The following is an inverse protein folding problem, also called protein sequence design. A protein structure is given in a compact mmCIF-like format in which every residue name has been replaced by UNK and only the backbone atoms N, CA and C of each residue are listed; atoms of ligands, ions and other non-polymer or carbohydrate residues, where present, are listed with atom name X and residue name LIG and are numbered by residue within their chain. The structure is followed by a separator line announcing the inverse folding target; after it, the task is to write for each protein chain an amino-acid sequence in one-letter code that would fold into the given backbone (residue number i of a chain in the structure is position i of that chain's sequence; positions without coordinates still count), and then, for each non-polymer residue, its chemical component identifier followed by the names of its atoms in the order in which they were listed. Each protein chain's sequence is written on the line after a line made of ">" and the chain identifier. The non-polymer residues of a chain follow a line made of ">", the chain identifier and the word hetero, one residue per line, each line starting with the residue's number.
data_IF_001962494143
#
_entry.id   IF_001962494143
#
_cell.length_a   1.000
_cell.length_b   1.000
_cell.length_c   1.000
_cell.angle_alpha   90.00
_cell.angle_beta   90.00
_cell.angle_gamma   90.00
#
_symmetry.space_group_name_H-M   'P 1'
#
loop_
_entity.id
_entity.type
_entity.pdbx_description
1 polymer ?
#
# COMPACT_ATOMS: atom_id res chain seq x y z
N UNK A 1 26.77 5.35 5.64
CA UNK A 1 25.22 5.49 6.13
C UNK A 1 24.72 7.15 5.62
N UNK A 2 23.75 7.57 5.14
CA UNK A 2 23.59 8.96 4.94
C UNK A 2 22.70 9.05 5.93
N UNK A 3 23.74 9.94 7.16
CA UNK A 3 22.94 11.23 8.14
C UNK A 3 22.10 11.92 7.89
N UNK A 4 20.65 11.82 7.33
CA UNK A 4 20.17 12.74 7.04
C UNK A 4 18.44 12.84 7.78
N UNK A 5 18.57 14.09 8.21
CA UNK A 5 16.96 14.10 9.10
C UNK A 5 16.18 13.26 8.62
N UNK A 6 15.86 12.09 8.54
CA UNK A 6 14.72 11.70 7.89
C UNK A 6 13.03 11.74 8.61
N UNK A 7 12.13 12.57 7.65
CA UNK A 7 10.56 12.89 8.71
C UNK A 7 9.81 11.75 8.08
N UNK A 8 9.86 10.46 9.40
CA UNK A 8 8.92 9.61 8.72
C UNK A 8 7.37 9.78 9.29
N UNK A 9 6.60 9.57 8.71
CA UNK A 9 5.29 9.90 9.20
C UNK A 9 4.51 8.49 8.83
N UNK A 10 3.46 7.73 9.42
CA UNK A 10 2.79 6.62 9.62
C UNK A 10 1.75 6.55 9.79
N UNK A 11 0.79 6.50 8.75
CA UNK A 11 -0.45 6.60 8.61
C UNK A 11 -1.27 5.20 8.38
N UNK A 12 -2.36 5.07 9.14
CA UNK A 12 -2.61 4.00 9.25
C UNK A 12 -4.21 3.61 9.22
N UNK A 13 -5.27 2.80 8.32
CA UNK A 13 -6.74 2.49 8.31
C UNK A 13 -6.64 1.62 8.35
N UNK A 14 -7.64 1.17 9.48
CA UNK A 14 -7.58 -0.18 9.83
C UNK A 14 -9.03 -0.79 9.05
N UNK A 15 -8.86 -2.21 8.69
CA UNK A 15 -9.98 -2.99 8.06
C UNK A 15 -9.28 -2.23 6.66
N UNK A 16 -8.79 -1.09 5.78
CA UNK A 16 -9.22 -0.36 4.39
C UNK A 16 -9.01 -1.63 3.45
N UNK A 17 -9.42 -1.39 2.26
CA UNK A 17 -8.58 -2.23 0.73
C UNK A 17 -8.10 -1.71 0.13
N UNK A 18 -7.81 -2.01 -0.90
CA UNK A 18 -6.47 -1.31 -1.84
C UNK A 18 -7.19 -0.30 -2.61
N UNK A 19 -8.81 -0.44 -2.68
CA UNK A 19 -9.31 0.63 -3.50
C UNK A 19 -9.78 2.05 -2.09
N UNK A 20 -9.93 1.68 -1.29
CA UNK A 20 -10.25 2.80 -0.16
C UNK A 20 -8.94 3.90 0.37
N UNK A 21 -7.82 3.09 0.21
CA UNK A 21 -6.37 3.02 0.54
C UNK A 21 -6.42 4.06 -0.63
N UNK A 22 -6.84 4.30 -2.11
CA UNK A 22 -6.61 5.26 -3.19
C UNK A 22 -7.13 6.31 -2.41
N UNK A 23 -7.87 6.76 -2.05
CA UNK A 23 -8.27 7.89 -1.24
C UNK A 23 -7.87 8.50 0.09
N UNK A 24 -7.75 7.48 0.66
CA UNK A 24 -7.36 7.91 1.96
C UNK A 24 -5.51 8.43 1.78
N UNK A 25 -4.80 8.17 1.02
CA UNK A 25 -3.37 8.48 0.19
C UNK A 25 -3.36 9.60 0.07
N UNK A 26 -4.54 10.80 -0.54
CA UNK A 26 -4.19 11.90 -1.26
C UNK A 26 -4.02 12.97 0.24
N UNK A 27 -4.27 13.11 1.02
CA UNK A 27 -3.97 13.52 1.82
C UNK A 27 -2.20 13.73 2.36
N UNK A 28 -1.64 12.89 2.43
CA UNK A 28 -0.32 12.08 2.52
C UNK A 28 0.60 13.13 1.19
N UNK A 29 -0.10 13.45 -0.02
CA UNK A 29 0.29 13.57 -1.15
C UNK A 29 0.81 15.23 -1.31
N UNK A 30 -0.07 15.69 -0.73
CA UNK A 30 -0.06 16.90 -0.38
C UNK A 30 1.44 17.56 0.00
N UNK A 31 1.94 16.75 0.82
CA UNK A 31 3.17 16.91 1.45
C UNK A 31 4.18 16.83 0.72
N UNK A 32 4.15 16.20 -0.12
CA UNK A 32 5.01 15.37 -1.67
C UNK A 32 6.67 15.24 -1.02
N UNK A 33 5.99 13.94 -0.19
CA UNK A 33 6.81 13.16 0.47
C UNK A 33 8.19 12.35 -1.01
N UNK A 34 9.73 11.78 -0.48
CA UNK A 34 10.31 11.47 -1.39
C UNK A 34 9.82 9.58 -1.46
N UNK A 35 9.35 9.47 -0.46
CA UNK A 35 9.00 8.30 -0.57
C UNK A 35 7.77 7.71 0.35
N UNK A 36 7.04 6.71 -0.42
CA UNK A 36 5.85 5.62 0.13
C UNK A 36 5.71 4.35 0.23
N UNK A 37 5.85 4.00 1.72
CA UNK A 37 5.92 2.62 1.42
C UNK A 37 4.23 2.45 1.72
N UNK A 38 3.85 1.22 0.92
CA UNK A 38 2.41 1.30 0.68
C UNK A 38 2.81 -0.17 1.36
N UNK A 39 2.05 -0.51 2.42
CA UNK A 39 1.31 -1.72 3.57
C UNK A 39 0.00 -2.18 3.13
N UNK A 40 -0.61 -2.83 2.11
CA UNK A 40 -1.92 -3.02 2.16
C UNK A 40 -2.35 -4.18 0.59
N UNK A 41 -3.54 -4.86 1.20
CA UNK A 41 -3.87 -5.71 0.49
C UNK A 41 -4.32 -6.87 1.39
N UNK A 42 -4.10 -6.95 2.15
CA UNK A 42 -4.01 -8.52 2.96
C UNK A 42 -6.10 -8.12 3.85
N UNK A 43 -6.43 -7.27 3.56
CA UNK A 43 -8.18 -6.93 3.87
C UNK A 43 -8.77 -7.68 2.44
N UNK A 44 -8.21 -7.34 1.63
CA UNK A 44 -9.22 -7.59 0.31
C UNK A 44 -8.51 -9.12 -0.40
N UNK A 45 -7.91 -10.39 0.20
CA UNK A 45 -7.55 -11.15 0.22
C UNK A 45 -8.54 -12.25 0.17
N UNK A 46 -9.84 -11.57 1.18
CA UNK A 46 -10.63 -12.65 1.89
C UNK A 46 -11.81 -12.63 0.15
N UNK A 47 -11.89 -11.66 0.26
CA UNK A 47 -13.43 -11.02 -0.97
C UNK A 47 -12.47 -11.18 -2.84
N UNK A 48 -11.37 -10.77 -2.77
CA UNK A 48 -10.95 -10.38 -3.63
C UNK A 48 -9.75 -11.93 -4.47
N UNK A 49 -9.69 -11.69 -5.97
CA UNK A 49 -8.75 -12.50 -6.89
C UNK A 49 -7.25 -12.01 -6.60
N UNK A 50 -6.49 -12.08 -6.29
CA UNK A 50 -4.42 -11.63 -6.36
C UNK A 50 -4.60 -10.25 -7.86
N UNK A 51 -5.34 -11.03 -9.07
CA UNK A 51 -5.65 -9.61 -10.17
C UNK A 51 -5.95 -8.35 -9.55
N UNK A 52 -7.11 -8.52 -8.76
CA UNK A 52 -7.65 -7.40 -8.42
C UNK A 52 -6.89 -6.98 -7.12
N UNK A 53 -6.46 -7.47 -6.41
CA UNK A 53 -5.74 -6.73 -5.44
C UNK A 53 -4.68 -5.98 -6.09
N UNK A 54 -3.47 -6.78 -7.11
CA UNK A 54 -3.32 -5.69 -7.96
C UNK A 54 -3.30 -4.48 -8.88
N UNK A 55 -4.54 -4.55 -9.44
CA UNK A 55 -4.78 -3.74 -9.86
C UNK A 55 -5.76 -2.69 -8.87
N UNK A 56 -5.82 -2.50 -7.75
CA UNK A 56 -6.14 -2.18 -6.65
C UNK A 56 -4.84 -0.99 -6.41
N UNK A 57 -3.75 -1.80 -6.56
CA UNK A 57 -2.10 -1.39 -6.03
C UNK A 57 -1.71 -0.67 -7.29
N UNK A 58 -2.22 -0.81 -8.11
CA UNK A 58 -1.74 -0.15 -9.69
C UNK A 58 -2.51 1.00 -9.68
N UNK A 59 -3.84 1.12 -9.26
CA UNK A 59 -4.40 2.52 -9.34
C UNK A 59 -3.88 3.54 -8.58
N UNK A 60 -3.94 3.09 -7.20
CA UNK A 60 -3.46 3.85 -6.39
C UNK A 60 -1.64 4.15 -6.97
N UNK A 61 -0.54 3.20 -7.36
CA UNK A 61 0.52 4.06 -8.09
C UNK A 61 0.16 4.98 -8.82
N UNK A 62 -0.81 5.16 -9.86
CA UNK A 62 -1.43 6.19 -11.17
C UNK A 62 -1.59 7.32 -10.35
N UNK A 63 -2.17 7.16 -9.11
CA UNK A 63 -2.80 8.19 -8.47
C UNK A 63 -1.88 9.12 -7.65
N UNK A 64 -0.65 8.18 -7.15
CA UNK A 64 0.49 9.02 -6.41
C UNK A 64 1.40 9.68 -7.71
N UNK A 65 1.46 8.79 -8.74
CA UNK A 65 2.30 9.53 -10.20
C UNK A 65 1.64 11.10 -10.22
N UNK A 66 0.39 10.95 -10.59
CA UNK A 66 -0.76 12.41 -10.75
C UNK A 66 -0.40 13.13 -9.77
N UNK A 67 -0.39 12.93 -8.62
CA UNK A 67 -0.80 14.03 -7.98
C UNK A 67 1.08 14.51 -7.09
N UNK A 68 1.74 13.44 -6.85
CA UNK A 68 3.31 13.66 -6.52
C UNK A 68 4.22 13.03 -7.17
N UNK A 69 4.26 13.40 -8.69
CA UNK A 69 5.17 12.55 -9.63
C UNK A 69 6.84 12.18 -9.24
N UNK A 70 7.41 12.90 -7.95
CA UNK A 70 8.64 12.51 -7.72
C UNK A 70 8.34 11.94 -6.39
N UNK A 71 7.73 11.16 -5.85
CA UNK A 71 7.43 10.25 -4.77
C UNK A 71 8.14 8.90 -5.51
N UNK A 72 9.00 8.21 -5.20
CA UNK A 72 9.12 7.09 -5.29
C UNK A 72 8.09 6.24 -4.30
N UNK A 73 7.74 5.22 -4.63
CA UNK A 73 6.72 4.14 -4.12
C UNK A 73 6.83 2.79 -4.11
N UNK A 74 7.03 2.08 -3.16
CA UNK A 74 7.59 0.88 -2.10
C UNK A 74 6.69 0.42 -1.97
N UNK A 75 6.23 -0.94 -2.79
CA UNK A 75 5.01 -1.85 -1.82
C UNK A 75 5.68 -3.15 -1.36
N UNK A 76 5.19 -2.91 -0.22
CA UNK A 76 5.50 -4.01 0.74
C UNK A 76 4.81 -5.13 0.72
N UNK A 77 5.65 -6.32 1.04
CA UNK A 77 4.87 -7.78 0.63
C UNK A 77 3.74 -8.04 1.95
N UNK A 78 2.85 -8.42 1.60
CA UNK A 78 1.81 -9.06 2.78
C UNK A 78 2.18 -10.12 3.59
N UNK A 79 2.03 -9.64 4.79
CA UNK A 79 2.39 -10.79 5.79
C UNK A 79 1.23 -11.78 5.97
N UNK A 80 1.40 -12.96 5.77
CA UNK A 80 1.12 -14.28 6.05
C UNK A 80 0.34 -14.38 7.39
N UNK A 81 -1.13 -14.31 7.27
CA UNK A 81 -2.25 -14.87 8.04
C UNK A 81 -2.41 -16.54 8.49
N UNK A 82 -1.77 -16.37 10.05
CA UNK A 82 -1.82 -17.84 10.30
C UNK A 82 -3.29 -18.22 11.19
N UNK A 83 -4.48 -17.09 11.17
CA UNK A 83 -5.30 -17.58 11.67
C UNK A 83 -6.74 -18.57 10.21
N UNK A 84 -6.29 -18.38 9.53
CA UNK A 84 -6.69 -19.26 7.87
C UNK A 84 -5.73 -19.56 7.20
N UNK A 85 -6.10 -20.68 6.97
CA UNK A 85 -4.46 -21.47 6.00
C UNK A 85 -4.99 -21.23 4.54
N UNK A 86 -6.58 -20.84 4.72
CA UNK A 86 -6.78 -20.57 2.69
C UNK A 86 -6.34 -19.02 2.25
N UNK A 87 -5.75 -17.92 3.03
CA UNK A 87 -5.07 -16.99 2.95
C UNK A 87 -4.01 -16.82 2.56
N UNK A 88 -2.93 -17.82 3.36
CA UNK A 88 -1.94 -18.36 3.30
C UNK A 88 -1.01 -19.09 1.48
N UNK A 89 -2.57 -19.75 0.98
CA UNK A 89 -2.05 -19.79 -0.19
C UNK A 89 -2.37 -18.93 -1.43
N UNK A 90 -2.52 -17.72 -1.22
CA UNK A 90 -2.89 -17.01 -2.09
C UNK A 90 -1.51 -15.75 -2.14
N UNK A 91 -1.04 -15.84 -0.65
CA UNK A 91 0.39 -15.18 -0.90
C UNK A 91 1.71 -16.11 -1.18
N UNK A 92 2.43 -16.32 -2.29
CA UNK A 92 3.16 -17.01 -2.71
C UNK A 92 4.46 -15.52 -2.41
N UNK A 93 5.20 -16.86 -1.88
CA UNK A 93 6.70 -16.21 -1.59
C UNK A 93 7.64 -16.32 -2.72
#
# INVERSE_FOLDING_TARGET
>A
MPTGNHNIHVETYRGSTTEAMAHHIRPCLVKQPDQIVLHVGTNDIRDRQPEEIVDGIMKMQKVIKKESPKTTVIVSELLHRNDKIEYTQKVKK
#
